data_IF_773039207992
#
_entry.id   IF_773039207992
#
_cell.length_a   1.000
_cell.length_b   1.000
_cell.length_c   1.000
_cell.angle_alpha   90.00
_cell.angle_beta   90.00
_cell.angle_gamma   90.00
#
_symmetry.space_group_name_H-M   'P 1'
#
loop_
_entity.id
_entity.type
_entity.pdbx_description
1 polymer ?
#
# COMPACT_ATOMS: atom_id res chain seq x y z
N UNK A 1 44.81 -36.91 43.80
CA UNK A 1 45.13 -36.10 43.17
C UNK A 1 44.54 -35.49 41.95
N UNK A 2 43.58 -35.45 42.13
CA UNK A 2 42.60 -35.01 40.36
C UNK A 2 42.46 -33.54 40.06
N UNK A 3 43.30 -33.15 39.24
CA UNK A 3 43.11 -31.29 38.76
C UNK A 3 42.42 -31.22 38.30
N UNK A 4 41.15 -30.47 38.89
CA UNK A 4 39.94 -30.10 38.46
C UNK A 4 40.26 -29.23 37.23
N UNK A 5 41.07 -29.52 35.98
CA UNK A 5 40.64 -28.19 34.94
C UNK A 5 39.56 -27.43 34.78
N UNK A 6 39.47 -26.48 35.46
CA UNK A 6 38.42 -25.60 35.06
C UNK A 6 38.63 -24.81 33.34
N UNK A 7 37.96 -25.19 32.37
CA UNK A 7 37.40 -24.90 31.09
C UNK A 7 37.12 -22.93 31.42
N UNK A 8 37.45 -22.28 30.90
CA UNK A 8 37.77 -21.19 30.45
C UNK A 8 36.76 -20.72 30.30
N UNK A 9 35.48 -19.71 30.63
CA UNK A 9 34.22 -19.19 30.18
C UNK A 9 34.38 -18.53 28.61
N UNK A 10 33.79 -18.88 27.59
CA UNK A 10 33.57 -18.58 26.41
C UNK A 10 32.93 -17.15 26.66
N UNK A 11 33.52 -16.26 26.48
CA UNK A 11 32.84 -15.05 27.05
C UNK A 11 31.52 -14.45 25.87
N UNK A 12 30.68 -14.97 25.69
CA UNK A 12 29.52 -14.49 24.41
C UNK A 12 29.79 -13.20 24.39
N UNK A 13 30.02 -13.02 23.37
CA UNK A 13 30.46 -11.86 22.18
C UNK A 13 29.12 -11.40 22.04
N UNK A 14 28.79 -10.38 22.66
CA UNK A 14 27.80 -9.71 22.66
C UNK A 14 27.62 -9.02 21.33
N UNK A 15 25.91 -9.82 20.71
CA UNK A 15 25.46 -9.72 19.00
C UNK A 15 25.52 -7.97 19.08
N UNK A 16 25.03 -7.36 19.94
CA UNK A 16 24.96 -5.60 19.82
C UNK A 16 26.08 -4.95 19.19
N UNK A 17 27.36 -5.35 19.17
CA UNK A 17 28.64 -4.77 18.75
C UNK A 17 29.17 -5.16 17.51
N UNK A 18 28.00 -6.39 16.78
CA UNK A 18 28.52 -6.39 15.58
C UNK A 18 27.57 -6.23 15.11
N UNK A 19 25.97 -5.47 15.39
CA UNK A 19 25.63 -4.62 14.36
C UNK A 19 25.90 -3.37 14.44
N UNK A 20 26.47 -3.12 15.44
CA UNK A 20 27.16 -1.24 15.28
C UNK A 20 28.35 -1.43 14.32
N UNK A 21 28.98 -2.14 14.47
CA UNK A 21 30.12 -2.19 13.84
C UNK A 21 29.71 -2.07 12.18
N UNK A 22 29.04 -2.95 11.98
CA UNK A 22 28.00 -2.37 10.46
C UNK A 22 27.26 -1.91 10.19
N UNK A 23 26.55 -0.88 11.24
CA UNK A 23 26.23 0.48 10.99
C UNK A 23 27.00 1.56 10.65
N UNK A 24 28.33 1.76 11.17
CA UNK A 24 29.54 2.08 11.30
C UNK A 24 29.87 2.15 9.68
N UNK A 25 30.52 0.78 9.62
CA UNK A 25 31.04 0.68 8.21
C UNK A 25 29.77 0.92 7.18
N UNK A 26 28.72 0.79 7.05
CA UNK A 26 27.99 1.26 6.58
C UNK A 26 27.63 2.65 6.11
N UNK A 27 27.74 3.47 7.31
CA UNK A 27 27.73 4.77 6.82
C UNK A 27 28.90 5.29 6.60
N UNK A 28 30.28 4.79 6.61
CA UNK A 28 31.35 5.02 6.17
C UNK A 28 31.58 4.63 4.26
N UNK A 29 31.33 3.62 4.42
CA UNK A 29 31.03 3.05 3.02
C UNK A 29 30.27 3.03 2.21
N UNK A 30 28.98 3.48 2.19
CA UNK A 30 28.18 3.54 1.61
C UNK A 30 27.96 4.76 1.14
N UNK A 31 27.81 4.70 -0.37
CA UNK A 31 27.87 5.99 -1.17
C UNK A 31 26.14 7.28 -0.87
N UNK A 32 25.38 6.11 -0.68
CA UNK A 32 24.09 6.32 -0.34
C UNK A 32 23.96 6.80 0.95
N UNK A 33 24.50 6.01 2.33
CA UNK A 33 23.89 6.61 3.07
C UNK A 33 24.86 7.51 3.61
N UNK A 34 26.04 8.12 2.62
CA UNK A 34 27.07 9.39 3.70
C UNK A 34 26.36 10.62 2.92
N UNK A 35 25.00 10.45 2.27
CA UNK A 35 24.16 11.01 1.21
C UNK A 35 23.72 12.20 2.88
N UNK A 36 23.77 13.68 2.61
CA UNK A 36 22.29 14.22 3.30
C UNK A 36 21.44 13.34 3.53
N UNK A 37 20.47 13.31 4.86
CA UNK A 37 18.89 12.64 4.67
C UNK A 37 17.76 13.61 3.92
N UNK A 38 17.80 14.75 3.28
CA UNK A 38 17.17 15.28 2.04
C UNK A 38 17.29 14.53 0.93
N UNK A 39 18.09 14.46 0.33
CA UNK A 39 18.58 13.61 -0.52
C UNK A 39 18.17 12.67 -0.72
N UNK A 40 18.80 11.15 0.74
CA UNK A 40 18.22 9.87 0.70
C UNK A 40 16.84 9.79 0.63
N UNK A 41 16.10 10.70 1.38
CA UNK A 41 14.45 11.06 1.58
C UNK A 41 13.65 11.09 -0.29
N UNK A 42 14.56 12.01 -0.74
CA UNK A 42 14.27 11.98 -2.31
C UNK A 42 14.36 10.77 -3.19
N UNK A 43 15.32 10.08 -2.79
CA UNK A 43 16.01 8.95 -3.70
C UNK A 43 14.58 8.19 -3.11
N UNK A 44 14.88 7.57 -1.88
CA UNK A 44 13.65 6.79 -1.31
C UNK A 44 12.30 6.96 -1.65
N UNK A 45 11.86 7.87 -1.68
CA UNK A 45 10.58 8.70 -2.97
C UNK A 45 10.61 8.30 -3.75
N UNK A 46 11.36 8.16 -4.55
CA UNK A 46 11.38 7.99 -6.62
C UNK A 46 11.69 6.53 -6.01
N UNK A 47 12.35 5.61 -5.18
CA UNK A 47 12.31 3.82 -5.67
C UNK A 47 10.95 3.26 -4.93
N UNK A 48 11.03 4.30 -3.86
CA UNK A 48 9.48 3.26 -2.93
C UNK A 48 8.03 3.77 -3.13
N UNK A 49 7.90 5.08 -3.76
CA UNK A 49 7.03 5.63 -4.06
C UNK A 49 6.47 5.75 -5.68
N UNK A 50 5.31 6.27 -5.58
CA UNK A 50 4.20 6.95 -6.88
C UNK A 50 3.65 5.35 -7.80
N UNK A 51 3.51 4.33 -7.03
CA UNK A 51 2.72 3.29 -7.52
C UNK A 51 1.28 3.16 -7.32
N UNK A 52 0.63 2.50 -8.13
CA UNK A 52 -0.90 2.14 -7.45
C UNK A 52 -0.77 0.68 -7.07
N UNK A 53 -0.74 0.12 -5.34
CA UNK A 53 -0.84 -0.81 -4.87
C UNK A 53 -2.40 -1.29 -4.69
N UNK A 54 -2.37 -2.54 -5.86
CA UNK A 54 -4.27 -2.37 -5.97
C UNK A 54 -4.14 -3.99 -5.98
N UNK A 55 -5.64 -4.81 -5.85
CA UNK A 55 -5.76 -6.50 -6.11
C UNK A 55 -5.27 -6.64 -7.35
N UNK A 56 -5.17 -7.70 -8.49
CA UNK A 56 -4.55 -8.40 -9.53
C UNK A 56 -6.17 -9.58 -9.81
N UNK A 57 -6.41 -8.97 -10.22
CA UNK A 57 -7.08 -9.90 -10.92
C UNK A 57 -7.23 -10.43 -11.99
N UNK A 58 -6.55 -11.90 -12.03
CA UNK A 58 -6.30 -12.67 -13.13
C UNK A 58 -7.63 -13.37 -14.05
N UNK A 59 -7.90 -13.07 -15.16
CA UNK A 59 -8.48 -14.07 -15.88
C UNK A 59 -7.80 -15.32 -16.16
N UNK A 60 -8.88 -16.62 -15.37
CA UNK A 60 -8.61 -18.07 -15.81
C UNK A 60 -9.08 -18.52 -16.97
N UNK A 61 -8.25 -19.26 -17.77
CA UNK A 61 -8.79 -19.52 -19.09
C UNK A 61 -9.84 -19.71 -19.45
N UNK A 62 -11.28 -20.17 -18.65
CA UNK A 62 -12.44 -19.83 -18.78
C UNK A 62 -12.87 -18.40 -19.13
N UNK A 63 -12.20 -17.11 -18.42
CA UNK A 63 -12.75 -16.10 -18.62
C UNK A 63 -12.50 -15.39 -17.25
N UNK A 64 -13.52 -16.22 -16.10
CA UNK A 64 -13.00 -15.70 -15.06
C UNK A 64 -12.25 -15.33 -14.10
N UNK A 65 -12.54 -13.81 -13.46
CA UNK A 65 -11.43 -13.35 -12.71
C UNK A 65 -11.08 -14.23 -11.73
N UNK A 66 -10.13 -14.87 -11.00
CA UNK A 66 -9.38 -15.30 -9.89
C UNK A 66 -8.07 -14.35 -9.49
N UNK A 67 -8.56 -14.24 -8.24
CA UNK A 67 -7.53 -13.93 -7.37
C UNK A 67 -5.92 -14.43 -8.08
N UNK A 68 -4.81 -13.59 -7.48
CA UNK A 68 -3.55 -14.66 -7.21
C UNK A 68 -3.66 -15.21 -6.06
N UNK A 69 -3.48 -16.66 -6.09
CA UNK A 69 -3.67 -17.30 -5.08
C UNK A 69 -2.47 -17.55 -4.69
N UNK A 70 -1.71 -16.44 -4.27
CA UNK A 70 -0.51 -16.74 -3.48
C UNK A 70 -0.47 -18.30 -2.46
N UNK A 71 0.39 -18.83 -2.92
CA UNK A 71 0.73 -20.34 -2.03
C UNK A 71 -0.11 -20.00 -0.63
N UNK A 72 0.62 -19.09 -0.03
CA UNK A 72 -0.05 -19.04 1.71
C UNK A 72 -1.34 -18.08 1.15
N UNK A 73 -2.49 -18.58 1.66
CA UNK A 73 -4.01 -17.86 2.08
C UNK A 73 -3.85 -16.63 1.90
N UNK A 74 -3.18 -15.38 1.58
CA UNK A 74 -3.10 -14.18 1.61
C UNK A 74 -3.50 -13.62 0.39
N UNK A 75 -3.92 -12.77 0.31
CA UNK A 75 -4.76 -11.26 -0.96
C UNK A 75 -3.25 -11.00 -1.44
N UNK A 76 -3.21 -11.18 -2.45
CA UNK A 76 -1.87 -10.65 -3.59
C UNK A 76 -1.94 -9.00 -3.89
N UNK A 77 -0.82 -8.16 -3.55
CA UNK A 77 -1.46 -7.06 -4.01
C UNK A 77 0.05 -6.78 -4.86
N UNK A 78 -0.22 -6.03 -5.65
CA UNK A 78 0.53 -5.82 -7.38
C UNK A 78 1.00 -4.53 -7.53
N UNK A 79 1.98 -3.90 -8.12
CA UNK A 79 2.16 -3.02 -8.79
C UNK A 79 1.30 -2.20 -9.85
N UNK A 80 0.47 -1.25 -10.02
CA UNK A 80 0.02 -1.01 -11.08
C UNK A 80 1.03 0.69 -11.44
N UNK A 81 1.62 0.36 -12.50
CA UNK A 81 2.22 2.07 -12.89
C UNK A 81 1.66 2.44 -14.09
N UNK A 82 1.24 3.37 -14.44
CA UNK A 82 0.17 4.00 -15.37
C UNK A 82 1.26 3.55 -16.76
N UNK A 83 2.25 3.10 -16.86
CA UNK A 83 3.15 3.15 -17.87
C UNK A 83 3.38 1.73 -18.10
N UNK A 84 3.05 1.07 -17.41
CA UNK A 84 2.85 -0.74 -17.82
C UNK A 84 2.04 -1.11 -18.83
N UNK A 85 2.74 -1.83 -19.68
CA UNK A 85 1.51 -2.34 -20.86
C UNK A 85 0.88 -3.54 -19.81
N UNK A 86 -0.63 -3.91 -20.17
CA UNK A 86 -1.25 -4.84 -20.01
C UNK A 86 -1.23 -6.38 -20.18
N UNK A 87 0.48 -6.43 -20.81
CA UNK A 87 0.69 -7.80 -21.16
C UNK A 87 1.85 -8.22 -20.09
N UNK A 88 2.18 -7.08 -19.31
CA UNK A 88 3.25 -7.29 -17.99
C UNK A 88 2.57 -8.31 -17.15
N UNK A 89 3.89 -9.03 -16.81
CA UNK A 89 3.55 -9.67 -15.30
C UNK A 89 3.57 -8.98 -14.20
N UNK A 90 2.21 -8.66 -13.27
CA UNK A 90 2.15 -7.56 -12.44
C UNK A 90 3.38 -8.17 -11.21
N UNK A 91 4.01 -7.08 -11.03
CA UNK A 91 5.34 -6.81 -10.05
C UNK A 91 4.79 -7.11 -8.69
N UNK A 92 5.11 -8.09 -7.44
CA UNK A 92 4.56 -8.05 -6.37
C UNK A 92 5.12 -7.22 -5.45
N UNK A 93 4.10 -6.81 -4.78
CA UNK A 93 4.16 -5.43 -4.01
C UNK A 93 5.40 -6.08 -2.70
N UNK A 94 5.67 -7.14 -2.58
CA UNK A 94 7.08 -7.45 -1.95
C UNK A 94 8.57 -6.60 -2.09
N UNK A 95 8.35 -6.27 -3.29
CA UNK A 95 9.33 -5.74 -4.34
C UNK A 95 9.92 -4.38 -4.03
N UNK A 96 8.64 -3.50 -3.38
CA UNK A 96 8.61 -2.31 -2.81
C UNK A 96 9.21 -2.38 -1.50
N UNK A 97 9.01 -3.28 -0.82
CA UNK A 97 9.13 -3.30 0.75
C UNK A 97 10.92 -3.76 0.94
N UNK A 98 11.00 -4.28 -0.23
CA UNK A 98 12.57 -4.96 0.35
C UNK A 98 13.84 -4.11 0.70
N UNK A 99 13.25 -3.13 0.46
CA UNK A 99 14.75 -1.41 0.92
C UNK A 99 14.66 -1.72 1.84
N UNK A 100 13.48 -1.90 2.59
CA UNK A 100 13.42 -1.87 4.56
C UNK A 100 14.28 -3.39 4.85
N UNK A 101 14.42 -4.04 3.78
CA UNK A 101 15.02 -5.26 4.58
C UNK A 101 16.29 -5.62 4.36
N UNK A 102 17.63 -4.46 3.48
CA UNK A 102 18.49 -4.18 3.46
C UNK A 102 19.59 -4.01 4.84
N UNK A 103 18.60 -2.86 5.57
CA UNK A 103 19.11 -2.44 6.92
C UNK A 103 18.01 -1.68 7.43
N UNK A 104 18.53 -1.69 9.27
CA UNK A 104 18.08 -0.83 9.90
C UNK A 104 18.00 0.43 9.71
N UNK A 105 18.95 1.07 9.30
CA UNK A 105 18.53 2.63 8.69
C UNK A 105 17.90 2.94 7.62
N UNK A 106 17.58 2.36 6.50
CA UNK A 106 17.01 2.74 5.56
C UNK A 106 15.70 1.99 6.25
N UNK A 107 15.16 1.08 6.72
CA UNK A 107 14.28 0.21 7.23
C UNK A 107 13.72 1.82 8.09
N UNK A 108 13.95 2.50 8.92
CA UNK A 108 13.67 3.44 9.70
C UNK A 108 13.45 4.74 8.49
N UNK A 109 14.13 5.27 7.92
CA UNK A 109 13.68 6.12 7.04
C UNK A 109 12.68 5.79 5.92
N UNK A 110 12.07 4.85 5.57
CA UNK A 110 11.39 4.13 4.47
C UNK A 110 10.60 3.74 4.56
N UNK A 111 10.23 3.00 5.92
CA UNK A 111 8.84 1.91 6.24
C UNK A 111 7.55 2.91 6.27
N UNK A 112 7.19 4.19 6.34
CA UNK A 112 6.17 4.89 6.41
C UNK A 112 5.96 5.74 5.09
N UNK A 113 7.07 6.11 3.81
CA UNK A 113 7.05 6.38 2.87
C UNK A 113 6.04 5.40 2.14
N UNK A 114 6.29 3.95 2.09
CA UNK A 114 5.92 3.43 1.17
C UNK A 114 4.54 2.96 1.60
N UNK A 115 3.87 3.73 2.56
CA UNK A 115 2.32 3.76 2.64
C UNK A 115 2.18 5.06 2.12
N UNK A 116 2.70 6.22 2.10
CA UNK A 116 2.40 8.15 2.47
C UNK A 116 2.64 8.29 0.86
N UNK A 117 3.42 7.47 0.14
CA UNK A 117 3.83 8.48 -1.31
C UNK A 117 2.98 7.00 -2.96
N UNK A 118 2.28 5.84 -2.10
CA UNK A 118 1.20 4.96 -2.86
C UNK A 118 0.17 5.19 -2.89
N UNK A 119 -0.71 4.94 -3.86
CA UNK A 119 -2.11 4.79 -3.96
C UNK A 119 -2.39 3.43 -3.39
N UNK A 120 -3.45 2.90 -2.48
CA UNK A 120 -4.16 2.51 -2.24
C UNK A 120 -5.37 1.99 -3.28
N UNK A 121 -5.49 0.74 -3.86
CA UNK A 121 -6.72 0.89 -4.87
C UNK A 121 -7.35 -0.61 -4.55
N UNK A 122 -8.65 -0.73 -4.19
CA UNK A 122 -9.39 -1.38 -4.17
C UNK A 122 -10.94 -1.77 -4.87
N UNK A 123 -11.00 -2.74 -4.71
CA UNK A 123 -12.03 -3.27 -5.72
C UNK A 123 -12.90 -3.79 -4.75
N UNK A 124 -12.84 -4.37 -3.36
CA UNK A 124 -13.63 -4.95 -2.72
C UNK A 124 -13.46 -4.43 -1.38
N UNK A 125 -14.39 -4.17 -0.34
CA UNK A 125 -14.36 -3.44 1.19
C UNK A 125 -14.05 -4.87 1.72
N UNK A 126 -14.23 -5.92 1.58
CA UNK A 126 -13.86 -7.19 2.37
C UNK A 126 -12.13 -6.98 1.82
N UNK A 127 -11.59 -7.07 1.58
CA UNK A 127 -10.37 -6.96 1.33
C UNK A 127 -9.70 -5.48 1.66
N UNK A 128 -9.91 -4.21 1.13
CA UNK A 128 -9.80 -3.33 2.20
C UNK A 128 -9.42 -3.67 3.69
N UNK A 129 -10.65 -3.86 4.55
CA UNK A 129 -10.86 -4.09 5.94
C UNK A 129 -9.84 -4.95 6.04
N UNK A 130 -9.24 -6.47 5.47
CA UNK A 130 -8.61 -7.65 5.77
C UNK A 130 -7.29 -6.66 5.67
N UNK A 131 -6.93 -5.76 4.75
CA UNK A 131 -5.24 -4.93 4.49
C UNK A 131 -5.02 -4.13 5.84
N UNK A 132 -6.51 -3.09 6.27
CA UNK A 132 -5.97 -2.75 7.12
C UNK A 132 -6.05 -2.75 8.50
N UNK A 133 -6.78 -4.12 8.87
CA UNK A 133 -6.55 -4.82 10.11
C UNK A 133 -5.41 -5.66 10.53
N UNK A 134 -4.43 -5.72 9.29
CA UNK A 134 -2.88 -5.99 9.64
C UNK A 134 -2.00 -5.15 9.97
N UNK A 135 -2.44 -3.57 9.37
CA UNK A 135 -1.57 -2.62 9.27
C UNK A 135 -1.23 -2.11 10.61
N UNK A 136 -0.15 -1.78 11.11
CA UNK A 136 -0.26 -1.21 12.37
C UNK A 136 -0.64 0.47 12.33
N UNK A 137 -1.30 0.82 13.47
CA UNK A 137 -1.47 2.18 13.36
C UNK A 137 -0.90 3.32 12.82
N UNK A 138 0.62 3.62 12.59
CA UNK A 138 1.19 4.58 12.40
C UNK A 138 1.37 4.23 10.19
N UNK A 139 1.51 2.67 10.11
CA UNK A 139 1.39 2.40 8.87
C UNK A 139 0.35 2.80 8.23
N UNK A 140 -1.04 2.35 9.12
CA UNK A 140 -2.34 2.75 8.51
C UNK A 140 -2.78 4.57 8.11
N UNK A 141 -2.25 5.46 9.42
CA UNK A 141 -2.60 6.37 9.40
C UNK A 141 -1.56 7.39 8.13
N UNK A 142 -0.31 6.41 8.25
CA UNK A 142 0.65 7.35 6.55
C UNK A 142 -0.44 7.24 5.07
N UNK A 143 -1.16 6.11 5.19
CA UNK A 143 -1.86 6.39 4.04
C UNK A 143 -2.47 7.66 3.68
N UNK A 144 -1.98 8.23 2.69
CA UNK A 144 -2.39 9.89 1.70
C UNK A 144 -3.34 9.33 1.23
N UNK A 145 -3.06 8.89 0.39
CA UNK A 145 -4.54 8.32 -1.25
C UNK A 145 -4.76 6.70 -1.35
N UNK A 146 -5.81 6.84 -1.68
CA UNK A 146 -6.88 5.89 -1.74
C UNK A 146 -7.63 5.71 -3.21
N UNK A 147 -7.55 5.01 -4.12
CA UNK A 147 -8.19 4.44 -5.27
C UNK A 147 -9.34 3.17 -4.83
N UNK A 148 -10.79 3.43 -5.72
CA UNK A 148 -11.66 2.50 -5.40
C UNK A 148 -13.05 2.85 -6.25
N UNK A 149 -13.48 1.55 -6.27
CA UNK A 149 -14.83 1.48 -7.59
C UNK A 149 -15.98 2.92 -6.88
N UNK A 150 -16.97 3.11 -7.58
CA UNK A 150 -18.31 3.72 -7.32
C UNK A 150 -19.16 2.63 -6.66
N UNK A 151 -18.75 0.97 -6.64
CA UNK A 151 -19.44 0.33 -6.39
C UNK A 151 -19.28 0.25 -4.58
N UNK A 152 -17.66 0.02 -4.67
CA UNK A 152 -17.08 -0.46 -3.22
C UNK A 152 -17.50 1.12 -2.52
N UNK A 153 -17.91 2.05 -2.45
CA UNK A 153 -18.20 3.53 -2.17
C UNK A 153 -19.16 3.31 -1.62
N UNK A 154 -19.78 3.07 -2.43
CA UNK A 154 -21.63 2.61 -2.19
C UNK A 154 -21.64 1.72 -0.96
N UNK A 155 -21.15 0.41 -1.28
CA UNK A 155 -21.35 -0.26 -0.17
C UNK A 155 -20.51 0.54 1.29
N UNK A 156 -19.39 0.91 1.13
CA UNK A 156 -19.03 2.04 2.11
C UNK A 156 -19.86 2.92 3.06
N UNK A 157 -20.85 3.68 2.05
CA UNK A 157 -21.94 4.27 2.46
C UNK A 157 -23.45 3.86 3.58
N UNK A 158 -22.96 2.66 2.59
CA UNK A 158 -24.25 1.88 3.10
C UNK A 158 -23.93 0.91 4.34
N UNK A 159 -22.43 0.50 4.42
CA UNK A 159 -22.32 -0.41 6.33
C UNK A 159 -21.89 0.49 7.02
N UNK A 160 -21.59 1.80 6.61
CA UNK A 160 -21.37 2.84 7.71
C UNK A 160 -22.71 3.12 8.49
N UNK A 161 -23.81 3.08 7.45
CA UNK A 161 -25.52 2.83 8.05
C UNK A 161 -25.60 1.78 8.86
N UNK A 162 -24.87 0.51 9.26
CA UNK A 162 -24.93 -0.33 9.65
C UNK A 162 -24.09 -0.68 10.76
N UNK A 163 -23.10 0.60 11.16
CA UNK A 163 -22.53 0.38 12.60
C UNK A 163 -21.25 -0.63 11.84
N UNK A 164 -20.71 -1.40 10.74
CA UNK A 164 -19.55 -1.66 10.36
C UNK A 164 -18.40 -0.41 10.38
N UNK A 165 -17.57 -0.46 11.08
CA UNK A 165 -16.21 0.17 11.18
C UNK A 165 -15.33 -0.16 10.09
N UNK A 166 -15.74 0.66 8.88
CA UNK A 166 -14.38 0.44 7.69
C UNK A 166 -14.64 2.02 7.81
N UNK A 167 -14.23 3.19 8.88
CA UNK A 167 -14.24 4.10 8.50
C UNK A 167 -13.24 4.45 8.03
N UNK A 168 -13.07 4.23 6.46
CA UNK A 168 -12.13 5.30 5.75
C UNK A 168 -11.64 6.38 6.36
N UNK A 169 -12.35 7.31 6.92
CA UNK A 169 -12.58 8.37 7.89
C UNK A 169 -11.38 8.33 9.35
N UNK A 170 -11.02 7.11 9.58
CA UNK A 170 -10.54 7.02 10.47
C UNK A 170 -8.68 7.17 9.62
N UNK A 171 -8.34 7.35 8.76
CA UNK A 171 -7.20 7.40 8.39
C UNK A 171 -6.74 9.11 8.57
N UNK A 172 -6.18 9.40 9.30
CA UNK A 172 -5.87 10.93 9.53
C UNK A 172 -5.12 11.54 8.68
N UNK A 173 -4.63 10.90 7.86
CA UNK A 173 -3.70 12.01 6.97
C UNK A 173 -4.20 11.33 5.63
N UNK A 174 -5.48 11.01 5.00
CA UNK A 174 -5.87 11.02 3.84
C UNK A 174 -5.91 12.11 3.06
N UNK A 175 -5.17 12.48 2.08
CA UNK A 175 -5.52 13.67 1.66
C UNK A 175 -6.16 13.41 0.16
N UNK A 176 -6.23 12.68 -0.85
CA UNK A 176 -6.72 11.92 -1.93
C UNK A 176 -7.64 10.59 -1.65
N UNK A 177 -8.41 10.70 -2.23
CA UNK A 177 -9.99 9.84 -2.54
C UNK A 177 -10.37 9.75 -4.06
N UNK A 178 -9.45 8.94 -4.76
CA UNK A 178 -9.80 8.59 -6.32
C UNK A 178 -10.70 7.65 -6.67
N UNK A 179 -11.92 8.54 -7.23
CA UNK A 179 -13.24 7.43 -7.56
C UNK A 179 -13.08 7.39 -8.96
N UNK A 180 -12.88 5.59 -9.00
CA UNK A 180 -13.17 5.12 -10.45
C UNK A 180 -14.15 4.87 -10.97
N UNK A 181 -14.14 5.49 -11.97
CA UNK A 181 -15.56 5.42 -12.46
C UNK A 181 -15.61 3.70 -13.30
N UNK A 182 -16.05 2.70 -13.23
CA UNK A 182 -15.91 1.47 -13.50
C UNK A 182 -16.89 1.75 -14.02
N UNK A 183 -16.77 0.99 -16.10
CA UNK A 183 -17.51 0.88 -17.03
C UNK A 183 -18.22 -0.52 -16.03
N UNK A 184 -19.32 -0.21 -15.46
CA UNK A 184 -20.08 -1.34 -14.97
C UNK A 184 -20.23 -2.56 -16.06
N UNK A 185 -19.39 -3.52 -15.45
CA UNK A 185 -19.52 -4.66 -16.10
C UNK A 185 -21.17 -4.94 -15.82
N UNK A 186 -22.10 -5.26 -16.39
CA UNK A 186 -23.65 -5.40 -16.43
C UNK A 186 -23.84 -6.88 -15.62
N UNK A 187 -23.23 -6.84 -14.22
CA UNK A 187 -23.18 -7.35 -13.24
C UNK A 187 -25.33 -7.96 -12.99
N UNK A 188 -25.67 -8.85 -13.22
CA UNK A 188 -27.19 -9.70 -12.85
C UNK A 188 -28.02 -8.66 -12.97
N UNK A 189 -28.14 -7.66 -13.87
CA UNK A 189 -29.95 -6.43 -13.86
C UNK A 189 -29.34 -5.24 -12.86
N UNK A 190 -28.71 -4.68 -12.78
CA UNK A 190 -28.43 -3.65 -12.00
C UNK A 190 -28.47 -3.05 -13.27
N UNK A 191 -29.23 -1.93 -13.89
CA UNK A 191 -29.21 -1.00 -15.15
C UNK A 191 -28.29 0.36 -14.72
N UNK A 192 -26.91 0.42 -15.63
CA UNK A 192 -26.28 1.62 -15.51
C UNK A 192 -26.64 3.16 -15.17
N UNK A 193 -28.07 3.38 -15.22
CA UNK A 193 -28.29 4.64 -15.12
C UNK A 193 -28.50 4.95 -13.59
N UNK A 194 -28.86 3.85 -12.69
CA UNK A 194 -28.57 4.10 -11.10
C UNK A 194 -27.15 4.86 -10.59
N UNK A 195 -26.18 4.10 -11.02
CA UNK A 195 -24.28 4.47 -11.07
C UNK A 195 -24.31 6.39 -11.68
N UNK A 196 -24.60 6.30 -12.62
CA UNK A 196 -24.72 7.67 -13.39
C UNK A 196 -25.46 8.75 -12.18
N UNK A 197 -26.20 8.64 -11.36
CA UNK A 197 -26.97 9.30 -10.52
C UNK A 197 -26.36 9.54 -9.09
N UNK A 198 -25.13 8.73 -8.87
CA UNK A 198 -24.86 8.13 -7.57
C UNK A 198 -23.06 9.28 -8.09
N UNK A 199 -23.04 9.48 -8.40
CA UNK A 199 -22.05 10.32 -8.90
C UNK A 199 -22.44 11.97 -9.33
N UNK A 200 -23.22 12.52 -9.10
CA UNK A 200 -23.82 13.59 -8.69
C UNK A 200 -24.45 14.05 -7.18
N UNK A 201 -24.58 12.52 -6.88
CA UNK A 201 -25.61 13.05 -5.42
C UNK A 201 -24.49 12.51 -4.43
N UNK A 202 -22.77 11.95 -4.76
CA UNK A 202 -21.93 11.93 -3.75
C UNK A 202 -21.19 12.23 -3.12
N UNK A 203 -21.10 13.79 -3.72
CA UNK A 203 -20.92 15.05 -3.02
C UNK A 203 -21.87 15.45 -2.48
N UNK A 204 -22.87 15.13 -2.41
CA UNK A 204 -23.90 15.59 -1.16
C UNK A 204 -24.31 14.59 -0.22
N UNK A 205 -24.05 12.97 -0.19
CA UNK A 205 -24.13 11.98 0.69
C UNK A 205 -23.36 12.24 1.53
N UNK A 206 -21.61 12.11 1.25
CA UNK A 206 -20.73 12.76 1.72
C UNK A 206 -20.17 13.69 2.44
N UNK A 207 -20.40 13.86 3.76
CA UNK A 207 -19.46 15.09 4.62
C UNK A 207 -18.30 14.24 4.24
N UNK A 208 -17.26 14.95 3.19
CA UNK A 208 -15.71 14.48 3.15
C UNK A 208 -15.59 15.57 3.99
N UNK A 209 -14.20 15.58 4.66
CA UNK A 209 -13.65 16.62 5.49
C UNK A 209 -12.80 17.57 4.22
N UNK A 210 -13.03 18.71 4.97
CA UNK A 210 -12.75 20.36 3.65
C UNK A 210 -10.93 19.07 3.21
N UNK A 211 -9.99 19.08 3.80
CA UNK A 211 -8.98 18.87 3.50
C UNK A 211 -8.77 17.64 2.85
N UNK A 212 -9.42 17.00 1.86
CA UNK A 212 -9.84 15.67 1.26
C UNK A 212 -9.80 15.98 -0.07
N UNK A 213 -9.03 15.62 -1.28
CA UNK A 213 -9.19 16.22 -2.65
C UNK A 213 -9.48 14.73 -2.85
N UNK A 214 -10.83 15.07 -3.99
CA UNK A 214 -11.87 13.81 -4.33
C UNK A 214 -11.16 13.94 -5.91
N UNK A 215 -10.66 13.26 -6.48
CA UNK A 215 -10.73 12.68 -7.76
C UNK A 215 -11.28 11.82 -8.91
N UNK A 216 -11.94 11.98 -9.47
CA UNK A 216 -12.75 10.70 -10.55
C UNK A 216 -12.45 10.44 -11.57
N UNK A 217 -11.47 9.49 -11.88
CA UNK A 217 -11.28 8.73 -13.21
C UNK A 217 -12.28 7.81 -13.67
N UNK A 218 -12.77 8.78 -15.19
CA UNK A 218 -13.60 8.31 -15.62
C UNK A 218 -13.17 7.15 -16.64
N UNK A 219 -11.66 6.77 -17.05
CA UNK A 219 -11.11 6.02 -18.09
C UNK A 219 -10.19 5.76 -17.36
N UNK A 220 -9.25 5.15 -16.64
CA UNK A 220 -8.64 4.22 -15.77
C UNK A 220 -7.13 5.37 -16.48
N UNK A 221 -7.71 6.76 -16.81
CA UNK A 221 -6.86 7.36 -17.92
C UNK A 221 -6.02 8.57 -17.11
N UNK A 222 -6.34 8.74 -15.91
CA UNK A 222 -5.63 9.49 -14.85
C UNK A 222 -4.06 9.80 -15.21
N UNK A 223 -3.37 10.84 -15.47
CA UNK A 223 -2.33 11.32 -16.27
C UNK A 223 -1.30 10.47 -15.06
N UNK A 224 -0.06 9.99 -15.65
CA UNK A 224 0.88 9.78 -14.34
C UNK A 224 0.67 10.19 -13.10
N UNK A 225 1.21 12.10 -13.08
CA UNK A 225 1.15 12.61 -12.30
C UNK A 225 0.09 13.10 -11.29
N UNK A 226 -0.91 12.67 -11.60
CA UNK A 226 -2.13 12.67 -10.77
C UNK A 226 -1.96 11.33 -9.81
N UNK A 227 -1.27 10.25 -10.07
CA UNK A 227 -1.59 9.33 -8.78
C UNK A 227 -0.52 9.37 -7.71
N UNK A 228 0.00 10.74 -7.98
CA UNK A 228 1.51 10.55 -7.24
C UNK A 228 1.16 12.07 -6.24
#
# INVERSE_FOLDING_TARGET
MASHEQQPAEAAISGTDANSAITVRNSLESPLLRLPAELRNRIWGFATGGYVIGEYLKRDAKGRYKYWESRDEGISFCLRTPQVSPEMAPIPVSTIFDLCKACRQMYRETTLMQYANNTFDFDELRTMASLFARLTTPHRNSIGSLAMGEYLIFQILQSTTLGVRTDIWTLLNLKRLIVRKEVCMELDGVQGDQISVLGSKFRSLITVPHDIEIIVDHKGELPANQWI
#
